data_IF_991207607413
#
_entry.id   IF_991207607413
#
_cell.length_a   1.000
_cell.length_b   1.000
_cell.length_c   1.000
_cell.angle_alpha   90.00
_cell.angle_beta   90.00
_cell.angle_gamma   90.00
#
_symmetry.space_group_name_H-M   'P 1'
#
loop_
_entity.id
_entity.type
_entity.pdbx_description
1 polymer ?
#
# COMPACT_ATOMS: atom_id res chain seq x y z
N UNK A 1 53.14 -39.01 -40.57
CA UNK A 1 52.55 -38.13 -40.72
C UNK A 1 50.82 -37.89 -40.70
N UNK A 2 49.90 -38.55 -40.00
CA UNK A 2 48.81 -38.41 -39.96
C UNK A 2 48.03 -38.66 -38.26
N UNK A 3 48.73 -37.71 -37.43
CA UNK A 3 48.28 -36.92 -36.31
C UNK A 3 47.54 -35.57 -36.76
N UNK A 4 47.98 -35.08 -37.27
CA UNK A 4 47.37 -33.55 -37.45
C UNK A 4 46.14 -33.22 -38.38
N UNK A 5 45.31 -34.00 -39.29
CA UNK A 5 44.32 -34.14 -39.77
C UNK A 5 43.17 -34.52 -39.27
N UNK A 6 43.26 -35.45 -37.95
CA UNK A 6 42.22 -35.54 -37.10
C UNK A 6 41.74 -34.42 -36.21
N UNK A 7 42.79 -33.51 -36.07
CA UNK A 7 42.67 -32.27 -34.84
C UNK A 7 41.57 -31.42 -35.58
N UNK A 8 42.21 -31.11 -36.85
CA UNK A 8 41.37 -30.10 -37.72
C UNK A 8 39.99 -30.40 -38.01
N UNK A 9 39.34 -31.19 -37.59
CA UNK A 9 38.18 -31.98 -37.91
C UNK A 9 37.25 -31.78 -36.97
N UNK A 10 37.71 -32.60 -35.58
CA UNK A 10 37.36 -33.07 -34.60
C UNK A 10 36.82 -31.60 -33.99
N UNK A 11 37.53 -30.35 -33.98
CA UNK A 11 37.43 -29.39 -33.10
C UNK A 11 36.15 -28.57 -33.49
N UNK A 12 36.19 -28.53 -34.97
CA UNK A 12 35.14 -27.85 -35.24
C UNK A 12 33.42 -28.90 -35.59
N UNK A 13 33.54 -29.79 -35.75
CA UNK A 13 32.44 -30.92 -35.74
C UNK A 13 32.17 -31.14 -33.71
N UNK A 14 33.29 -30.53 -33.18
CA UNK A 14 32.43 -30.63 -31.61
C UNK A 14 31.94 -29.24 -31.17
N UNK A 15 32.28 -28.30 -32.08
CA UNK A 15 31.99 -27.15 -31.43
C UNK A 15 30.35 -27.02 -32.07
N UNK A 16 30.05 -27.36 -33.51
CA UNK A 16 28.96 -27.42 -34.20
C UNK A 16 27.76 -28.31 -33.73
N UNK A 17 28.44 -29.21 -33.31
CA UNK A 17 26.93 -30.37 -32.20
C UNK A 17 27.00 -30.06 -30.87
N UNK A 18 28.04 -29.08 -30.28
CA UNK A 18 28.19 -28.28 -28.92
C UNK A 18 27.41 -27.13 -28.80
N UNK A 19 26.76 -26.89 -29.50
CA UNK A 19 25.88 -25.55 -29.95
C UNK A 19 24.60 -25.65 -29.77
N UNK A 20 24.18 -26.93 -30.31
CA UNK A 20 22.88 -27.60 -30.65
C UNK A 20 22.23 -28.19 -28.76
N UNK A 21 23.15 -28.69 -28.16
CA UNK A 21 22.91 -29.09 -27.05
C UNK A 21 22.98 -28.05 -25.85
N UNK A 22 23.84 -26.93 -25.98
CA UNK A 22 24.45 -25.89 -25.69
C UNK A 22 23.68 -24.68 -25.47
N UNK A 23 22.73 -24.31 -26.82
CA UNK A 23 22.43 -23.62 -27.27
C UNK A 23 21.11 -23.07 -27.25
N UNK A 24 20.36 -23.97 -26.82
CA UNK A 24 18.55 -23.45 -26.45
C UNK A 24 18.52 -23.43 -25.06
N UNK A 25 19.40 -23.45 -24.06
CA UNK A 25 18.87 -22.74 -22.73
C UNK A 25 19.40 -21.00 -22.45
N UNK A 26 19.97 -20.29 -23.36
CA UNK A 26 20.35 -19.11 -22.76
C UNK A 26 19.53 -18.15 -23.91
N UNK A 27 18.10 -18.14 -23.67
CA UNK A 27 17.23 -17.16 -24.59
C UNK A 27 15.55 -16.65 -23.88
N UNK A 28 15.60 -17.30 -22.37
CA UNK A 28 14.34 -16.68 -21.63
C UNK A 28 14.75 -16.53 -20.49
N UNK A 29 15.34 -15.98 -19.80
CA UNK A 29 15.43 -14.86 -18.33
C UNK A 29 16.16 -13.71 -18.50
N UNK A 30 15.93 -13.14 -19.41
CA UNK A 30 16.15 -11.55 -19.20
C UNK A 30 15.42 -11.35 -18.21
N UNK A 31 15.63 -10.83 -16.81
CA UNK A 31 14.93 -10.13 -15.80
C UNK A 31 13.37 -10.68 -15.02
N UNK A 32 13.58 -11.57 -14.24
CA UNK A 32 12.63 -11.56 -13.23
C UNK A 32 13.89 -10.79 -12.21
N UNK A 33 13.95 -9.91 -12.33
CA UNK A 33 14.39 -9.31 -11.32
C UNK A 33 12.90 -8.80 -10.92
N UNK A 34 12.29 -9.03 -9.31
CA UNK A 34 11.31 -8.26 -9.05
C UNK A 34 11.56 -7.03 -9.25
N UNK A 35 11.64 -5.86 -10.44
CA UNK A 35 11.82 -4.84 -10.14
C UNK A 35 10.32 -4.82 -10.54
N UNK A 36 9.82 -4.84 -8.81
CA UNK A 36 8.77 -3.20 -8.65
C UNK A 36 9.00 -2.52 -9.77
N UNK A 37 7.71 -2.46 -10.76
CA UNK A 37 7.63 -1.44 -11.97
C UNK A 37 7.33 -0.18 -11.02
N UNK A 38 7.63 0.42 -10.43
CA UNK A 38 7.34 1.82 -10.22
C UNK A 38 7.99 3.28 -10.85
N UNK A 39 8.08 3.27 -12.39
CA UNK A 39 8.23 3.91 -13.01
C UNK A 39 6.70 4.91 -12.82
N UNK A 40 7.14 6.24 -11.87
CA UNK A 40 5.70 6.61 -12.11
C UNK A 40 4.46 6.85 -11.17
N UNK A 41 3.99 5.70 -10.94
CA UNK A 41 3.04 5.05 -9.88
C UNK A 41 3.33 5.33 -8.53
N UNK A 42 3.37 6.05 -8.04
CA UNK A 42 2.59 6.45 -6.53
C UNK A 42 2.13 5.22 -6.60
N UNK A 43 3.10 4.14 -5.32
CA UNK A 43 2.27 3.00 -4.99
C UNK A 43 1.00 3.46 -4.04
N UNK A 44 -0.20 4.17 -4.22
CA UNK A 44 -1.02 4.12 -3.81
C UNK A 44 -1.45 3.07 -2.89
N UNK A 45 -0.77 2.20 -2.35
CA UNK A 45 -1.02 1.42 -1.07
C UNK A 45 -1.44 2.60 -0.19
N UNK A 46 -2.65 2.39 0.61
CA UNK A 46 -3.31 3.36 0.92
C UNK A 46 -2.37 3.21 2.39
N UNK A 47 -1.91 4.61 2.54
CA UNK A 47 -1.43 5.03 3.64
C UNK A 47 -2.42 4.71 5.14
N UNK A 48 -3.66 4.73 4.84
CA UNK A 48 -4.40 3.61 5.72
C UNK A 48 -4.50 2.51 6.13
N UNK A 49 -3.99 1.73 5.34
CA UNK A 49 -2.97 0.46 5.92
C UNK A 49 -2.74 0.02 6.71
N UNK A 50 -1.50 1.01 7.43
CA UNK A 50 -0.78 0.53 8.47
C UNK A 50 -1.70 1.32 9.95
N UNK A 51 -2.15 0.28 10.69
CA UNK A 51 -3.54 -0.11 11.40
C UNK A 51 -2.95 1.16 12.58
N UNK A 52 -1.49 1.66 12.80
CA UNK A 52 -1.38 2.10 13.61
C UNK A 52 -1.10 3.90 13.50
N UNK A 53 -1.40 4.05 12.18
CA UNK A 53 -1.01 5.19 11.72
C UNK A 53 -2.50 6.35 11.91
N UNK A 54 -2.17 7.44 11.41
CA UNK A 54 -2.93 8.76 12.09
C UNK A 54 -2.75 9.44 10.50
N UNK A 55 -3.52 9.21 9.57
CA UNK A 55 -3.13 9.67 8.46
C UNK A 55 -3.41 11.17 7.62
N UNK A 56 -4.98 11.54 9.27
CA UNK A 56 -4.83 13.12 8.82
C UNK A 56 -5.08 13.86 9.81
N UNK A 57 -4.31 13.36 10.71
CA UNK A 57 -3.76 14.01 12.15
C UNK A 57 -5.16 14.20 13.09
N UNK A 58 -6.11 13.55 12.86
CA UNK A 58 -7.36 14.27 13.64
C UNK A 58 -7.36 13.54 15.40
N UNK A 59 -6.72 12.73 15.37
CA UNK A 59 -6.20 11.73 16.64
C UNK A 59 -6.44 10.72 16.74
N UNK A 60 -7.14 10.06 15.81
CA UNK A 60 -7.76 8.60 15.41
C UNK A 60 -6.46 7.83 14.76
N UNK A 61 -6.37 6.77 15.11
CA UNK A 61 -5.45 6.01 14.43
C UNK A 61 -6.61 5.03 13.48
N UNK A 62 -6.08 4.15 12.23
CA UNK A 62 -6.80 3.73 11.17
C UNK A 62 -7.74 2.56 11.97
N UNK A 63 -7.17 2.10 12.95
CA UNK A 63 -7.74 1.12 13.88
C UNK A 63 -8.58 1.28 14.56
N UNK A 64 -8.51 2.59 14.76
CA UNK A 64 -9.64 3.78 16.03
C UNK A 64 -11.42 3.51 15.25
N UNK A 65 -10.64 4.68 14.00
CA UNK A 65 -11.43 4.98 12.81
C UNK A 65 -12.58 3.55 12.05
N UNK A 66 -12.29 2.26 12.42
CA UNK A 66 -12.26 1.13 11.45
C UNK A 66 -13.35 0.79 12.74
N UNK A 67 -13.23 1.42 13.83
CA UNK A 67 -14.51 0.90 14.71
C UNK A 67 -15.48 1.98 15.05
N UNK A 68 -14.96 3.28 14.95
CA UNK A 68 -15.95 4.29 15.18
C UNK A 68 -16.57 5.11 13.42
N UNK A 69 -16.08 4.09 12.74
CA UNK A 69 -16.90 4.35 11.50
C UNK A 69 -16.50 5.82 10.68
N UNK A 70 -15.23 6.27 10.86
CA UNK A 70 -14.81 7.13 10.39
C UNK A 70 -13.57 7.27 8.91
N UNK A 71 -13.99 8.76 8.19
CA UNK A 71 -12.62 7.97 7.21
C UNK A 71 -11.46 8.73 7.47
N UNK A 72 -10.08 7.37 7.40
CA UNK A 72 -8.77 7.61 7.81
C UNK A 72 -7.93 8.74 6.81
N UNK A 73 -8.87 9.31 6.09
CA UNK A 73 -8.23 10.68 5.41
C UNK A 73 -8.79 12.21 5.27
N UNK A 74 -10.02 11.90 6.23
CA UNK A 74 -11.02 13.27 6.64
C UNK A 74 -11.22 12.96 7.59
N UNK A 75 -10.53 14.54 8.29
CA UNK A 75 -10.22 14.42 9.65
C UNK A 75 -11.70 14.76 10.52
N UNK A 76 -12.93 15.39 9.67
CA UNK A 76 -13.92 15.32 10.15
C UNK A 76 -15.03 14.21 9.36
N UNK A 77 -15.28 13.54 9.70
CA UNK A 77 -15.98 12.44 8.61
C UNK A 77 -17.69 13.35 7.91
N UNK A 78 -18.11 13.44 9.48
CA UNK A 78 -19.74 14.25 9.31
C UNK A 78 -19.75 15.55 8.34
N UNK A 79 -18.79 15.75 8.60
CA UNK A 79 -18.37 17.73 7.67
C UNK A 79 -19.09 18.40 8.46
N UNK A 80 -19.13 18.46 10.01
CA UNK A 80 -19.69 19.26 10.70
C UNK A 80 -18.86 20.91 11.44
N UNK A 81 -17.79 20.83 10.91
CA UNK A 81 -16.71 21.23 11.89
C UNK A 81 -15.77 20.35 12.93
N UNK A 82 -15.53 19.64 13.68
CA UNK A 82 -15.22 19.17 14.57
C UNK A 82 -14.48 17.89 14.50
N UNK A 83 -13.80 17.74 14.75
CA UNK A 83 -12.36 16.16 14.33
C UNK A 83 -13.19 15.17 14.63
N UNK A 84 -13.32 14.48 14.08
CA UNK A 84 -13.83 12.67 14.72
C UNK A 84 -12.84 12.41 16.16
N UNK A 85 -11.76 12.53 16.25
CA UNK A 85 -10.75 11.62 17.25
C UNK A 85 -11.43 13.16 18.48
N UNK A 86 -11.10 14.72 18.59
CA UNK A 86 -12.32 15.15 19.64
C UNK A 86 -13.68 14.55 19.93
N UNK A 87 -14.37 13.81 18.95
CA UNK A 87 -15.61 13.87 19.14
C UNK A 87 -15.81 12.55 19.84
N UNK A 88 -15.00 11.94 19.67
CA UNK A 88 -14.46 10.50 20.47
C UNK A 88 -13.75 10.41 21.85
N UNK A 89 -12.89 11.73 21.77
CA UNK A 89 -12.32 11.53 23.12
C UNK A 89 -13.84 12.44 24.18
N UNK A 90 -14.73 13.37 23.64
CA UNK A 90 -15.62 14.03 24.00
C UNK A 90 -17.15 13.42 24.63
N UNK A 91 -17.11 12.04 24.03
CA UNK A 91 -18.28 11.21 23.96
C UNK A 91 -19.52 11.13 23.20
N UNK A 92 -19.03 11.85 21.79
CA UNK A 92 -20.31 12.06 21.12
C UNK A 92 -19.79 10.99 19.42
N UNK A 93 -20.63 11.28 18.75
CA UNK A 93 -20.69 9.85 17.51
C UNK A 93 -20.14 10.93 16.19
N UNK A 94 -18.94 10.68 15.72
CA UNK A 94 -18.44 11.23 15.04
C UNK A 94 -18.68 11.41 13.35
N UNK A 95 -20.04 10.37 13.29
CA UNK A 95 -20.16 10.46 11.57
C UNK A 95 -22.01 10.99 11.91
N UNK A 96 -22.50 11.28 13.07
CA UNK A 96 -23.49 12.15 12.61
C UNK A 96 -22.87 13.78 13.70
N UNK A 97 -24.25 14.52 12.21
CA UNK A 97 -23.67 15.82 12.51
C UNK A 97 -24.07 16.87 13.81
N UNK A 98 -23.35 17.29 14.70
CA UNK A 98 -23.39 18.50 15.50
C UNK A 98 -25.12 19.07 14.95
N UNK A 99 -25.91 19.62 15.87
CA UNK A 99 -26.13 18.83 17.40
C UNK A 99 -26.63 17.62 17.95
N UNK A 100 -26.69 16.94 16.91
CA UNK A 100 -27.56 15.63 16.81
C UNK A 100 -26.47 14.21 17.13
N UNK A 101 -25.27 14.54 17.63
CA UNK A 101 -24.46 13.85 17.95
C UNK A 101 -24.29 13.05 19.24
N UNK A 102 -24.73 13.44 20.03
CA UNK A 102 -24.99 13.63 21.68
C UNK A 102 -24.96 12.01 21.80
N UNK A 103 -24.13 11.25 22.25
CA UNK A 103 -24.92 9.77 22.99
C UNK A 103 -25.60 10.01 24.09
N UNK A 104 -27.01 8.99 23.57
CA UNK A 104 -27.96 9.14 25.15
C UNK A 104 -27.40 9.14 26.01
N UNK A 105 -27.59 10.00 27.14
CA UNK A 105 -27.07 10.28 28.10
C UNK A 105 -26.23 11.11 28.96
N UNK A 106 -25.61 11.92 27.81
CA UNK A 106 -24.99 13.32 28.07
C UNK A 106 -26.55 14.09 28.23
N UNK A 107 -25.89 14.68 29.28
CA UNK A 107 -26.80 15.54 30.25
C UNK A 107 -26.72 16.92 29.90
N UNK A 108 -26.01 17.37 28.62
CA UNK A 108 -26.73 18.75 28.17
C UNK A 108 -27.28 19.31 26.68
N UNK A 109 -28.23 19.73 27.21
CA UNK A 109 -29.29 20.68 26.36
C UNK A 109 -28.29 21.97 26.01
N UNK A 110 -27.00 21.65 26.02
CA UNK A 110 -25.48 23.14 25.66
C UNK A 110 -25.23 22.38 24.59
N UNK A 111 -25.60 22.47 23.45
CA UNK A 111 -24.93 22.55 21.82
C UNK A 111 -23.18 22.68 21.79
N UNK A 112 -22.76 21.54 21.78
CA UNK A 112 -21.59 21.70 21.42
C UNK A 112 -20.68 22.77 20.99
N UNK A 113 -19.60 23.63 21.87
CA UNK A 113 -19.63 25.47 21.14
C UNK A 113 -18.71 24.73 20.01
N UNK A 114 -18.77 26.08 18.74
CA UNK A 114 -18.74 26.08 18.00
C UNK A 114 -16.80 25.98 17.62
N UNK A 115 -16.53 25.09 16.72
CA UNK A 115 -14.82 24.89 16.16
C UNK A 115 -14.15 26.31 16.54
N UNK A 116 -13.24 26.45 17.35
CA UNK A 116 -12.71 27.45 17.63
C UNK A 116 -11.89 28.20 16.21
#
# INVERSE_FOLDING_TARGET
MLSERRKNIVIPVVLLLGIFIGGVIVLRTQGIGAQVLTEGKKVLFPIASEPNADPDNDGLKNWEEEIYKTDPRNPDTDGDGYLDGEEVASGYDPTIKAPNDALEGTDTNAPRQAPK
#
